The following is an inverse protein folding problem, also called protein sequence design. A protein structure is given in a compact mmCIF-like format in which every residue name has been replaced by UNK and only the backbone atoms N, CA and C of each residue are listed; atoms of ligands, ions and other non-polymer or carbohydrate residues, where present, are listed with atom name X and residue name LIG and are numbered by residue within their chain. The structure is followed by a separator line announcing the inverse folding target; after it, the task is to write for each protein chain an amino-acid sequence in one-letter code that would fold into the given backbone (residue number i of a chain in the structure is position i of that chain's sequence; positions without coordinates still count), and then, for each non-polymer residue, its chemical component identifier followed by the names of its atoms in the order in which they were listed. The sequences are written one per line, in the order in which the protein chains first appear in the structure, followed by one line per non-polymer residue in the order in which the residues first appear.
data_IF_836812294571
#
_entry.id   IF_836812294571
#
_cell.length_a   1.000
_cell.length_b   1.000
_cell.length_c   1.000
_cell.angle_alpha   90.00
_cell.angle_beta   90.00
_cell.angle_gamma   90.00
#
_symmetry.space_group_name_H-M   'P 1'
#
loop_
_entity.id
_entity.type
_entity.pdbx_description
1 polymer ?
#
# COMPACT_ATOMS: atom_id res chain seq x y z
N UNK A 1 1.63 17.66 -14.33
CA UNK A 1 0.18 18.73 -14.68
C UNK A 1 -0.14 18.96 -12.69
N UNK A 2 -1.56 19.35 -12.82
CA UNK A 2 -1.76 19.26 -11.57
C UNK A 2 -2.37 17.96 -10.79
N UNK A 3 -2.93 17.20 -12.00
CA UNK A 3 -3.17 15.49 -11.68
C UNK A 3 -2.11 14.63 -11.27
N UNK A 4 -1.12 14.58 -11.73
CA UNK A 4 0.13 14.06 -11.54
C UNK A 4 0.94 14.27 -10.33
N UNK A 5 0.58 15.39 -9.95
CA UNK A 5 1.44 16.16 -9.18
C UNK A 5 0.54 15.86 -7.48
N UNK A 6 -1.06 15.68 -7.94
CA UNK A 6 -1.57 14.82 -6.74
C UNK A 6 -1.85 13.23 -6.60
N UNK A 7 -1.80 12.69 -8.07
CA UNK A 7 -1.37 11.14 -7.82
C UNK A 7 0.16 10.62 -6.89
N UNK A 8 1.51 11.79 -7.34
CA UNK A 8 2.28 11.35 -6.92
C UNK A 8 2.71 12.13 -5.17
N UNK A 9 1.91 12.84 -4.62
CA UNK A 9 1.53 13.46 -3.03
C UNK A 9 0.96 11.62 -2.79
N UNK A 10 -0.35 11.67 -3.31
CA UNK A 10 -0.65 10.44 -2.49
C UNK A 10 0.10 8.86 -2.61
N UNK A 11 0.97 9.27 -3.59
CA UNK A 11 1.85 7.63 -3.54
C UNK A 11 2.83 7.71 -2.67
N UNK A 12 3.42 8.79 -2.54
CA UNK A 12 4.58 9.55 -1.95
C UNK A 12 4.22 9.25 -0.64
N UNK A 13 3.22 9.84 0.02
CA UNK A 13 2.74 9.75 1.67
C UNK A 13 2.54 8.61 1.80
N UNK A 14 1.64 7.57 0.82
CA UNK A 14 1.21 6.45 1.36
C UNK A 14 2.37 5.37 1.62
N UNK A 15 3.77 5.74 0.97
CA UNK A 15 4.65 4.37 1.37
C UNK A 15 5.89 4.99 2.48
N UNK A 16 5.83 6.52 2.95
CA UNK A 16 6.50 6.71 3.15
C UNK A 16 6.76 6.10 5.13
N UNK A 17 7.88 5.63 5.80
CA UNK A 17 7.46 5.49 7.11
C UNK A 17 7.66 6.75 8.32
N UNK A 18 6.56 6.99 8.42
CA UNK A 18 5.99 8.57 9.39
C UNK A 18 6.27 8.05 10.22
N UNK A 19 6.54 7.32 11.14
CA UNK A 19 6.98 7.18 12.07
C UNK A 19 8.40 7.12 12.66
N UNK A 20 8.81 6.78 11.83
CA UNK A 20 10.87 6.89 11.62
C UNK A 20 11.12 8.58 11.45
N UNK A 21 10.36 8.88 10.94
CA UNK A 21 10.64 9.92 9.99
C UNK A 21 10.29 11.95 10.97
N UNK A 22 11.11 13.03 10.85
CA UNK A 22 10.85 14.01 10.94
C UNK A 22 10.69 14.56 9.33
N UNK A 23 9.19 15.22 9.27
CA UNK A 23 9.03 15.50 8.26
C UNK A 23 9.79 17.52 8.51
N UNK A 24 10.58 17.76 7.71
CA UNK A 24 11.01 19.70 8.02
C UNK A 24 10.55 20.38 6.70
N UNK A 25 9.58 21.03 7.26
CA UNK A 25 9.45 22.27 6.18
C UNK A 25 10.72 23.10 5.65
N UNK A 26 11.56 23.45 7.35
CA UNK A 26 12.83 24.22 6.56
C UNK A 26 13.79 24.15 6.13
N UNK A 27 13.73 22.57 6.21
CA UNK A 27 15.10 21.75 4.86
C UNK A 27 14.31 20.74 3.62
N UNK A 28 13.50 21.05 3.69
CA UNK A 28 12.49 20.82 2.30
C UNK A 28 12.77 19.22 2.20
N UNK A 29 12.65 19.17 3.38
CA UNK A 29 13.11 17.57 3.16
C UNK A 29 13.14 16.18 4.49
N UNK A 30 12.47 14.96 4.44
CA UNK A 30 12.17 13.42 5.44
C UNK A 30 14.07 13.60 6.45
N UNK A 31 13.71 13.60 7.22
CA UNK A 31 15.22 13.79 8.36
C UNK A 31 15.10 12.15 9.11
N UNK A 32 15.88 11.65 9.75
CA UNK A 32 15.65 10.77 10.77
C UNK A 32 15.48 11.12 11.84
N UNK A 33 14.07 10.59 12.55
CA UNK A 33 13.33 11.10 13.41
C UNK A 33 14.80 10.82 14.46
N UNK A 34 14.23 12.15 15.62
CA UNK A 34 15.33 12.54 16.63
C UNK A 34 15.15 11.65 17.23
N UNK A 35 16.48 10.37 18.58
CA UNK A 35 16.35 9.76 19.37
C UNK A 35 15.51 10.87 20.46
N UNK A 36 15.23 9.42 21.33
CA UNK A 36 14.35 10.19 22.98
C UNK A 36 15.21 11.17 23.54
N UNK A 37 14.66 12.06 24.00
CA UNK A 37 15.64 13.16 25.06
C UNK A 37 16.75 14.08 24.40
N UNK A 38 16.52 14.33 23.04
CA UNK A 38 17.91 15.44 22.22
C UNK A 38 17.17 16.46 22.45
N UNK A 39 18.30 17.48 23.10
CA UNK A 39 18.13 18.89 23.69
C UNK A 39 17.18 19.41 22.54
N UNK A 40 16.38 20.07 22.40
CA UNK A 40 15.63 20.99 21.72
C UNK A 40 14.12 20.74 21.42
N UNK A 41 13.55 19.51 22.44
CA UNK A 41 11.94 19.58 22.94
C UNK A 41 11.34 19.33 22.02
N UNK A 42 11.51 19.00 20.26
CA UNK A 42 10.37 18.36 19.57
C UNK A 42 10.26 16.81 19.91
N UNK A 43 9.05 17.03 20.40
CA UNK A 43 8.41 15.72 20.94
C UNK A 43 8.00 14.70 19.82
N UNK A 44 8.61 13.59 19.17
CA UNK A 44 8.14 13.06 18.38
C UNK A 44 6.69 11.98 18.38
N UNK A 45 6.68 12.17 17.18
CA UNK A 45 4.91 11.10 17.33
C UNK A 45 4.85 9.93 16.48
N UNK A 46 3.58 9.47 16.24
CA UNK A 46 3.24 8.90 15.16
C UNK A 46 3.75 9.27 13.67
N UNK A 47 3.89 10.81 13.68
CA UNK A 47 3.72 11.49 12.73
C UNK A 47 4.44 12.91 13.54
N UNK A 48 5.52 13.28 12.93
CA UNK A 48 6.34 14.21 13.39
C UNK A 48 6.22 15.12 11.65
N UNK A 49 5.93 16.37 11.86
CA UNK A 49 5.89 17.30 10.96
C UNK A 49 6.69 18.56 12.05
N UNK A 50 7.88 19.16 11.78
CA UNK A 50 8.10 20.28 12.41
C UNK A 50 7.55 21.96 11.90
N UNK A 51 7.15 22.29 13.11
CA UNK A 51 6.82 23.68 12.45
C UNK A 51 7.96 24.87 12.04
N UNK A 52 7.90 25.16 10.66
CA UNK A 52 9.13 26.52 10.01
C UNK A 52 9.56 26.77 10.87
N UNK A 53 9.15 27.37 12.03
CA UNK A 53 9.72 28.95 12.83
C UNK A 53 9.86 28.55 14.26
N UNK A 54 9.61 27.38 14.88
CA UNK A 54 9.40 26.88 16.35
C UNK A 54 10.09 25.62 16.01
N UNK A 55 11.15 25.08 15.93
CA UNK A 55 12.32 24.11 15.75
C UNK A 55 11.84 23.01 16.69
N UNK A 56 11.23 23.11 17.67
CA UNK A 56 11.11 22.50 19.44
C UNK A 56 9.16 22.40 19.61
N UNK A 57 8.56 22.41 18.46
CA UNK A 57 7.31 21.93 17.89
C UNK A 57 6.59 21.32 17.00
N UNK A 58 6.57 20.44 17.09
CA UNK A 58 5.67 19.12 16.59
C UNK A 58 3.77 19.92 16.01
N UNK A 59 3.71 20.07 14.87
CA UNK A 59 2.31 20.71 14.58
C UNK A 59 1.46 19.36 14.64
N UNK A 60 2.10 18.04 14.35
CA UNK A 60 1.36 17.06 14.39
C UNK A 60 1.42 16.18 15.80
N UNK A 61 2.00 16.77 16.66
CA UNK A 61 2.23 15.99 17.99
C UNK A 61 0.66 15.22 18.53
N UNK A 62 -0.77 15.98 18.37
CA UNK A 62 -2.14 15.17 18.45
C UNK A 62 -2.60 14.01 17.72
N UNK A 63 -1.68 13.85 16.68
CA UNK A 63 -1.70 12.62 15.89
C UNK A 63 -1.59 11.78 15.88
N UNK A 64 -2.73 10.89 16.15
CA UNK A 64 -2.75 8.79 16.69
C UNK A 64 -2.12 8.04 15.56
N UNK A 65 -1.36 7.02 16.00
CA UNK A 65 -1.07 5.95 15.27
C UNK A 65 -2.27 5.45 14.50
N UNK A 66 -3.40 5.37 15.12
CA UNK A 66 -4.47 5.03 13.96
C UNK A 66 -5.03 6.25 13.22
N UNK A 67 -4.94 7.60 13.36
CA UNK A 67 -4.95 8.62 12.28
C UNK A 67 -3.84 8.63 11.25
N UNK A 68 -2.55 8.31 11.65
CA UNK A 68 -1.60 7.98 10.57
C UNK A 68 -1.85 6.98 9.67
N UNK A 69 -1.91 5.89 10.11
CA UNK A 69 -2.49 4.72 9.28
C UNK A 69 -3.52 4.78 8.58
N UNK A 70 -4.87 5.57 8.63
CA UNK A 70 -6.15 5.61 8.28
C UNK A 70 -5.16 6.47 6.90
N UNK A 71 -4.50 7.75 7.48
CA UNK A 71 -3.73 8.73 6.43
C UNK A 71 -3.08 8.09 5.41
N UNK A 72 -2.30 6.99 5.66
CA UNK A 72 -1.72 6.34 4.85
C UNK A 72 -2.61 5.35 3.80
N UNK A 73 -3.71 4.53 4.29
CA UNK A 73 -4.58 3.97 3.92
C UNK A 73 -5.54 4.75 2.52
N UNK A 74 -5.45 5.92 3.20
CA UNK A 74 -6.71 7.14 2.13
C UNK A 74 -5.81 7.42 0.90
N UNK A 75 -4.40 7.76 1.44
CA UNK A 75 -3.31 8.09 0.49
C UNK A 75 -3.20 7.32 -0.57
N UNK A 76 -2.91 5.88 -0.47
CA UNK A 76 -2.98 4.88 -1.15
C UNK A 76 -4.03 4.09 -2.18
N UNK A 77 -5.43 4.57 -1.42
CA UNK A 77 -6.01 4.61 -2.55
C UNK A 77 -6.71 5.70 -3.21
N UNK A 78 -5.99 6.58 -3.10
CA UNK A 78 -6.23 8.44 -3.58
C UNK A 78 -5.07 8.21 -4.94
N UNK A 79 -4.27 7.66 -4.46
CA UNK A 79 -2.97 7.18 -5.51
C UNK A 79 -3.49 6.76 -6.94
N UNK A 80 -4.36 5.54 -6.10
CA UNK A 80 -4.85 4.59 -6.94
C UNK A 80 -5.89 5.03 -8.17
N UNK A 81 -6.94 5.92 -7.54
CA UNK A 81 -7.87 6.59 -8.03
C UNK A 81 -7.40 7.79 -9.08
N UNK A 82 -6.63 8.50 -8.69
CA UNK A 82 -5.90 9.57 -9.57
C UNK A 82 -5.18 9.22 -10.96
N UNK A 83 -4.60 7.75 -11.01
CA UNK A 83 -4.25 7.33 -12.24
C UNK A 83 -4.96 6.66 -13.05
N UNK A 84 -6.69 6.40 -12.45
CA UNK A 84 -7.77 5.73 -13.23
C UNK A 84 -8.58 6.72 -13.90
N UNK A 85 -9.01 5.85 -15.27
CA UNK A 85 -9.76 7.01 -16.33
C UNK A 85 -10.57 7.44 -15.83
N UNK A 86 -11.04 7.68 -14.33
CA UNK A 86 -12.52 8.01 -13.54
C UNK A 86 -12.03 9.59 -13.39
N UNK A 87 -10.50 9.55 -12.83
CA UNK A 87 -10.02 10.32 -12.85
C UNK A 87 -9.70 11.89 -13.84
N UNK A 88 -9.14 11.00 -14.83
CA UNK A 88 -7.96 11.74 -15.88
C UNK A 88 -9.14 12.39 -16.89
N UNK A 89 -10.42 11.46 -16.99
CA UNK A 89 -11.36 11.88 -18.56
C UNK A 89 -12.56 11.93 -17.49
N UNK A 90 -13.30 12.97 -18.16
CA UNK A 90 -14.44 13.75 -18.06
C UNK A 90 -15.82 12.85 -18.51
N UNK A 91 -16.09 12.69 -17.55
CA UNK A 91 -17.60 11.69 -17.66
C UNK A 91 -18.20 12.33 -18.79
N UNK A 92 -18.83 11.59 -19.70
CA UNK A 92 -20.06 11.90 -20.70
C UNK A 92 -21.54 11.94 -20.27
N UNK A 93 -21.45 11.31 -19.30
CA UNK A 93 -23.32 10.62 -19.19
C UNK A 93 -23.19 11.56 -17.18
N UNK A 94 -22.89 12.42 -17.04
CA UNK A 94 -22.88 13.07 -15.70
C UNK A 94 -22.49 12.50 -14.55
N UNK A 95 -21.50 11.43 -14.38
CA UNK A 95 -21.05 10.79 -13.10
C UNK A 95 -19.73 11.34 -12.77
N UNK A 96 -19.78 11.73 -11.52
CA UNK A 96 -18.39 12.38 -11.21
C UNK A 96 -17.06 11.73 -11.30
N UNK A 97 -16.37 12.90 -11.65
CA UNK A 97 -14.96 12.45 -11.99
C UNK A 97 -13.63 13.29 -11.18
N UNK A 98 -12.49 13.30 -11.57
CA UNK A 98 -11.62 14.07 -11.56
C UNK A 98 -11.43 14.00 -9.61
N UNK A 99 -11.46 15.29 -9.89
CA UNK A 99 -11.65 16.18 -7.97
C UNK A 99 -12.56 15.39 -7.52
N UNK A 100 -13.58 15.40 -8.20
CA UNK A 100 -15.32 14.91 -7.64
C UNK A 100 -15.11 13.42 -6.94
N UNK A 101 -14.24 12.75 -7.35
CA UNK A 101 -14.24 11.65 -6.53
C UNK A 101 -13.42 11.17 -5.51
N UNK A 102 -12.37 11.81 -5.41
CA UNK A 102 -11.82 12.22 -4.05
C UNK A 102 -12.45 12.95 -2.81
N UNK A 103 -13.24 13.78 -3.36
CA UNK A 103 -14.16 14.80 -2.37
C UNK A 103 -15.81 13.62 -2.15
N UNK A 104 -16.06 13.27 -2.93
CA UNK A 104 -16.91 12.01 -2.37
C UNK A 104 -16.67 11.44 -1.10
N UNK A 105 -17.58 11.56 -0.48
CA UNK A 105 -17.77 10.78 1.14
C UNK A 105 -17.70 9.22 0.46
N UNK A 106 -16.45 8.50 0.86
CA UNK A 106 -16.45 7.02 0.71
C UNK A 106 -17.39 6.23 1.08
N UNK A 107 -17.23 5.01 0.20
CA UNK A 107 -18.43 4.87 0.19
C UNK A 107 -19.46 4.02 1.38
N UNK A 108 -18.83 4.35 2.68
CA UNK A 108 -19.44 4.28 4.04
C UNK A 108 -20.08 5.51 4.38
N UNK A 109 -20.88 6.47 3.39
CA UNK A 109 -21.68 7.21 4.33
C UNK A 109 -23.02 6.70 4.62
N UNK A 110 -23.20 5.40 3.66
CA UNK A 110 -24.39 4.94 4.70
C UNK A 110 -23.72 3.41 5.13
N UNK A 111 -24.04 3.26 6.66
CA UNK A 111 -23.64 2.45 7.72
C UNK A 111 -23.52 0.75 7.32
N UNK A 112 -23.41 0.60 5.97
CA UNK A 112 -23.34 -0.72 4.95
C UNK A 112 -22.51 -1.24 4.52
N UNK A 113 -21.09 -0.96 4.32
CA UNK A 113 -20.18 -1.63 3.54
C UNK A 113 -18.91 -1.31 3.78
N UNK A 114 -18.62 -1.76 5.40
CA UNK A 114 -17.26 -1.22 5.80
C UNK A 114 -16.80 -3.29 6.44
N UNK A 115 -17.10 -3.64 5.40
CA UNK A 115 -16.33 -4.87 5.20
C UNK A 115 -15.08 -4.62 4.68
N UNK A 116 -14.12 -5.33 5.84
CA UNK A 116 -12.91 -5.49 5.28
C UNK A 116 -11.54 -4.30 5.56
N UNK A 117 -12.31 -3.18 6.19
CA UNK A 117 -10.82 -2.06 6.21
C UNK A 117 -10.65 -1.52 7.43
N UNK A 118 -11.10 -2.27 9.03
CA UNK A 118 -9.93 -2.51 10.09
C UNK A 118 -8.80 -2.74 10.36
N UNK A 119 -8.17 -1.04 10.81
CA UNK A 119 -6.58 -1.92 11.85
C UNK A 119 -6.94 -2.10 12.78
N UNK A 120 -6.94 -3.22 13.31
CA UNK A 120 -6.62 -3.71 14.59
C UNK A 120 -4.94 -3.48 15.59
N UNK A 121 -5.41 -3.20 16.34
CA UNK A 121 -3.60 -2.67 17.42
C UNK A 121 -3.59 -3.68 18.17
N UNK A 122 -2.50 -4.79 17.38
CA UNK A 122 -2.02 -6.01 18.34
C UNK A 122 -0.93 -5.89 19.36
N UNK A 123 -1.38 -6.16 20.36
CA UNK A 123 -0.63 -5.91 21.45
C UNK A 123 1.10 -6.79 21.57
N UNK A 124 2.42 -5.89 21.02
CA UNK A 124 3.61 -6.29 20.69
C UNK A 124 4.39 -6.44 22.35
N UNK A 125 4.93 -7.36 22.95
CA UNK A 125 5.46 -6.96 24.20
C UNK A 125 6.62 -6.18 23.20
N UNK A 126 6.73 -5.18 24.25
CA UNK A 126 7.64 -4.16 24.75
C UNK A 126 8.76 -3.81 23.59
N UNK A 127 9.26 -2.79 23.23
CA UNK A 127 10.67 -2.31 22.49
C UNK A 127 11.50 -3.47 23.20
N UNK A 128 11.78 -4.06 21.88
CA UNK A 128 13.20 -5.14 21.51
C UNK A 128 12.61 -6.59 21.56
N UNK A 129 11.18 -6.49 21.49
CA UNK A 129 10.12 -8.12 21.44
C UNK A 129 9.86 -8.74 20.61
N UNK A 130 10.33 -9.30 19.89
CA UNK A 130 9.30 -10.48 18.84
C UNK A 130 9.64 -9.73 17.30
N UNK A 131 10.16 -10.48 16.61
CA UNK A 131 10.41 -10.07 15.39
C UNK A 131 9.19 -10.45 14.50
N UNK A 132 8.93 -9.47 13.61
CA UNK A 132 7.94 -9.22 12.81
C UNK A 132 6.95 -10.85 12.10
N UNK A 133 7.94 -11.35 11.62
CA UNK A 133 8.00 -12.89 11.53
C UNK A 133 7.25 -13.57 12.85
N UNK A 134 7.18 -13.50 14.02
CA UNK A 134 6.67 -14.19 15.05
C UNK A 134 5.62 -13.61 15.30
N UNK A 135 5.12 -12.28 14.83
CA UNK A 135 3.47 -11.84 14.80
C UNK A 135 3.05 -12.71 14.04
N UNK A 136 3.43 -12.09 12.43
CA UNK A 136 3.04 -12.95 11.47
C UNK A 136 2.42 -14.33 11.66
N UNK A 137 3.59 -15.13 12.30
CA UNK A 137 3.26 -16.19 12.56
C UNK A 137 2.19 -16.84 13.37
N UNK A 138 1.84 -15.66 14.95
CA UNK A 138 1.06 -16.16 15.25
C UNK A 138 -0.65 -15.76 15.36
N UNK A 139 -0.66 -14.65 13.80
CA UNK A 139 -1.61 -13.90 13.41
C UNK A 139 -1.88 -15.77 12.21
N UNK A 140 -1.21 -15.52 11.81
CA UNK A 140 -1.87 -17.04 10.67
C UNK A 140 -2.04 -18.34 11.52
N UNK A 141 -1.43 -18.92 12.90
CA UNK A 141 -2.03 -19.47 13.62
C UNK A 141 -3.65 -19.27 14.37
N UNK A 142 -3.80 -17.76 14.64
CA UNK A 142 -5.07 -17.44 14.98
C UNK A 142 -6.15 -17.77 13.69
N UNK A 143 -5.83 -17.26 12.82
CA UNK A 143 -6.80 -17.54 11.73
C UNK A 143 -6.86 -18.70 11.31
N UNK A 144 -5.93 -19.18 10.84
CA UNK A 144 -5.97 -20.71 10.46
C UNK A 144 -6.67 -22.10 11.45
N UNK A 145 -5.35 -21.92 12.47
CA UNK A 145 -5.92 -23.05 13.50
C UNK A 145 -7.22 -22.56 14.19
N UNK A 146 -7.23 -21.37 15.23
CA UNK A 146 -8.56 -20.89 15.83
C UNK A 146 -9.59 -20.50 15.55
N UNK A 147 -9.72 -20.01 14.18
CA UNK A 147 -10.74 -19.63 13.37
C UNK A 147 -10.95 -20.79 12.08
N UNK A 148 -10.55 -21.12 11.30
CA UNK A 148 -10.42 -22.34 10.52
C UNK A 148 -10.36 -21.66 8.81
N UNK A 149 -9.63 -20.40 9.04
CA UNK A 149 -9.60 -19.66 7.73
C UNK A 149 -8.59 -19.88 6.61
N UNK A 150 -9.01 -19.88 5.78
CA UNK A 150 -8.23 -20.27 4.35
C UNK A 150 -7.34 -19.14 4.35
N UNK A 151 -6.25 -19.34 4.70
CA UNK A 151 -5.56 -18.25 4.46
C UNK A 151 -4.13 -18.75 3.17
N UNK A 152 -4.23 -17.73 2.24
CA UNK A 152 -3.27 -18.36 1.12
C UNK A 152 -2.16 -17.04 1.31
N UNK A 153 -1.44 -16.92 1.31
CA UNK A 153 -0.27 -15.86 1.30
C UNK A 153 -0.58 -15.55 -0.52
N UNK A 154 -0.91 -13.94 -0.67
CA UNK A 154 -1.03 -13.28 -1.60
C UNK A 154 0.31 -13.50 -2.21
N UNK A 155 0.31 -14.02 -3.30
CA UNK A 155 1.89 -14.49 -4.38
C UNK A 155 2.09 -13.35 -4.79
N UNK A 156 3.49 -13.31 -4.46
CA UNK A 156 4.61 -12.54 -5.00
C UNK A 156 4.23 -12.45 -6.15
N UNK A 157 4.36 -10.91 -7.01
CA UNK A 157 3.77 -10.69 -8.76
C UNK A 157 5.31 -11.00 -9.43
N UNK A 158 5.35 -12.28 -9.83
CA UNK A 158 6.75 -12.96 -10.30
C UNK A 158 7.13 -14.67 -9.64
N UNK A 159 6.19 -15.28 -9.94
CA UNK A 159 6.54 -16.55 -9.97
C UNK A 159 5.79 -17.23 -11.25
N UNK A 160 6.24 -17.35 -12.61
CA UNK A 160 5.46 -18.22 -13.51
C UNK A 160 5.59 -19.87 -12.85
N UNK A 161 3.88 -20.16 -13.17
CA UNK A 161 4.17 -21.40 -13.52
C UNK A 161 4.58 -22.46 -13.91
N UNK A 162 5.54 -23.25 -13.73
CA UNK A 162 5.83 -24.34 -14.27
C UNK A 162 5.15 -25.28 -14.11
N UNK A 163 4.54 -25.75 -15.28
CA UNK A 163 3.82 -26.95 -15.77
C UNK A 163 5.07 -28.28 -15.19
N UNK A 164 4.11 -29.38 -15.12
CA UNK A 164 4.38 -30.80 -14.12
C UNK A 164 4.61 -31.55 -15.60
N UNK A 165 6.16 -32.34 -15.62
CA UNK A 165 6.33 -33.08 -16.92
C UNK A 165 5.33 -34.57 -17.53
N UNK A 166 4.16 -33.79 -18.07
CA UNK A 166 3.69 -35.66 -18.42
C UNK A 166 4.89 -36.94 -19.13
N UNK A 167 4.28 -37.92 -18.57
CA UNK A 167 4.71 -39.05 -19.34
C UNK A 167 4.89 -39.05 -21.05
N UNK A 168 5.43 -40.11 -21.18
CA UNK A 168 5.43 -41.23 -22.39
C UNK A 168 5.22 -40.93 -23.90
N UNK A 169 5.71 -40.84 -25.30
CA UNK A 169 5.29 -40.87 -26.65
C UNK A 169 6.63 -41.19 -27.26
N UNK A 170 6.85 -42.70 -27.23
CA UNK A 170 7.61 -43.18 -28.01
C UNK A 170 7.14 -43.28 -29.89
N UNK A 171 8.20 -43.49 -30.53
CA UNK A 171 7.84 -43.93 -32.14
C UNK A 171 7.50 -42.55 -33.02
N UNK A 172 8.46 -42.43 -34.06
CA UNK A 172 9.31 -42.93 -35.01
C UNK A 172 9.46 -42.19 -36.33
N UNK A 173 11.02 -42.17 -36.90
CA UNK A 173 10.89 -41.38 -37.83
C UNK A 173 10.54 -41.85 -39.21
N UNK A 174 10.28 -41.26 -40.08
CA UNK A 174 10.21 -41.92 -41.53
C UNK A 174 10.44 -41.05 -41.99
N UNK A 175 11.45 -40.77 -43.51
CA UNK A 175 11.67 -40.39 -44.39
C UNK A 175 10.72 -40.37 -45.37
N UNK A 176 10.79 -39.30 -46.55
CA UNK A 176 9.99 -39.34 -47.92
C UNK A 176 9.51 -37.83 -48.40
N UNK A 177 10.95 -37.76 -49.17
CA UNK A 177 10.75 -36.77 -50.36
C UNK A 177 9.47 -36.84 -51.13
N UNK A 178 9.05 -35.69 -51.62
CA UNK A 178 8.34 -35.24 -53.05
C UNK A 178 8.15 -33.78 -53.28
N UNK A 179 8.42 -32.77 -53.73
CA UNK A 179 7.90 -31.98 -55.05
C UNK A 179 6.26 -31.71 -55.23
N UNK A 180 6.01 -30.65 -55.13
CA UNK A 180 5.12 -29.92 -55.74
C UNK A 180 5.09 -28.64 -55.89
N UNK A 181 4.81 -28.01 -56.65
CA UNK A 181 4.25 -26.49 -56.75
C UNK A 181 3.15 -26.65 -57.12
N UNK A 182 2.57 -25.16 -57.14
CA UNK A 182 1.41 -24.58 -57.98
C UNK A 182 0.62 -23.37 -57.57
N UNK A 183 1.11 -22.40 -57.81
CA UNK A 183 0.64 -21.10 -57.84
C UNK A 183 -0.63 -20.68 -58.23
N UNK A 184 -1.60 -20.03 -57.46
CA UNK A 184 -2.52 -19.03 -58.05
C UNK A 184 -2.81 -17.99 -57.71
#
# INVERSE_FOLDING_TARGET
SPASLLAEFFSYFSTLDLGGLLLSPLEGRALPRPPPGTPGGLRPGPLTLQDPFELSHNVAANVTARTVSRFVRCCRDAARLCRGPEFLQKSRRGRPWGVMRLLQRGPGGDREDSRGKFLIPVPLPGPGAAPLSRACAAVAFVLGEVLGCGCEPRGTPGATPEEPPGAGGHLEEGTGDSRGELRT
#
